data_IF_251845970503
#
_entry.id   IF_251845970503
#
_cell.length_a   1.000
_cell.length_b   1.000
_cell.length_c   1.000
_cell.angle_alpha   90.00
_cell.angle_beta   90.00
_cell.angle_gamma   90.00
#
_symmetry.space_group_name_H-M   'P 1'
#
loop_
_entity.id
_entity.type
_entity.pdbx_description
1 polymer ?
#
# COMPACT_ATOMS: atom_id res chain seq x y z
N UNK A 1 1.28 -16.15 -3.40
CA UNK A 1 1.38 -14.99 -2.90
C UNK A 1 1.85 -14.54 -4.20
N UNK A 2 1.71 -12.98 -4.58
CA UNK A 2 1.91 -12.24 -5.81
C UNK A 2 3.39 -12.30 -5.74
N UNK A 3 4.43 -12.61 -6.90
CA UNK A 3 5.40 -12.02 -6.99
C UNK A 3 5.95 -10.46 -7.12
N UNK A 4 5.64 -9.67 -5.78
CA UNK A 4 5.84 -8.62 -5.76
C UNK A 4 7.53 -8.10 -6.47
N UNK A 5 8.34 -8.84 -6.22
CA UNK A 5 9.64 -8.25 -7.33
C UNK A 5 9.71 -8.67 -8.48
N UNK A 6 8.41 -9.32 -8.88
CA UNK A 6 8.64 -8.57 -10.68
C UNK A 6 7.56 -7.85 -10.68
N UNK A 7 6.55 -8.30 -10.16
CA UNK A 7 5.72 -6.37 -10.37
C UNK A 7 6.66 -5.49 -9.95
N UNK A 8 7.61 -5.13 -9.00
CA UNK A 8 8.43 -3.79 -8.88
C UNK A 8 8.85 -4.10 -10.34
N UNK A 9 10.01 -5.13 -10.89
CA UNK A 9 10.29 -5.04 -12.17
C UNK A 9 9.37 -4.70 -13.21
N UNK A 10 7.93 -4.76 -13.49
CA UNK A 10 6.98 -4.26 -14.52
C UNK A 10 6.49 -2.92 -14.67
N UNK A 11 6.53 -2.74 -12.83
CA UNK A 11 6.28 -1.05 -13.04
C UNK A 11 7.38 -0.29 -13.17
N UNK A 12 8.66 -0.52 -13.35
CA UNK A 12 10.22 0.18 -13.50
C UNK A 12 9.44 1.85 -13.99
N UNK A 13 10.19 2.63 -13.77
CA UNK A 13 9.71 3.83 -13.70
C UNK A 13 8.74 4.65 -13.03
N UNK A 14 8.08 3.39 -12.78
CA UNK A 14 6.94 4.80 -11.63
C UNK A 14 7.59 4.36 -9.99
N UNK A 15 6.76 5.44 -9.25
CA UNK A 15 7.13 4.96 -7.99
C UNK A 15 6.98 4.09 -7.00
N UNK A 16 7.38 3.00 -6.70
CA UNK A 16 7.03 2.06 -5.83
C UNK A 16 7.50 2.49 -4.24
N UNK A 17 6.62 1.97 -3.65
CA UNK A 17 6.85 2.34 -2.16
C UNK A 17 6.74 0.89 -1.27
N UNK A 18 7.48 -0.28 -0.70
CA UNK A 18 8.14 -1.04 -0.47
C UNK A 18 8.31 -1.26 1.22
N UNK A 19 8.61 0.15 1.81
CA UNK A 19 8.97 -0.15 3.01
C UNK A 19 7.59 -0.62 3.88
N UNK A 20 7.80 -1.36 4.83
CA UNK A 20 6.59 -1.74 6.16
C UNK A 20 5.99 -0.64 6.47
N UNK A 21 6.81 0.18 7.12
CA UNK A 21 6.02 1.28 8.10
C UNK A 21 5.26 2.36 7.26
N UNK A 22 5.89 2.64 5.94
CA UNK A 22 5.41 3.53 4.98
C UNK A 22 4.14 3.07 4.20
N UNK A 23 4.46 1.78 3.74
CA UNK A 23 3.32 1.20 3.61
C UNK A 23 2.25 1.18 4.68
N UNK A 24 2.53 0.68 5.60
CA UNK A 24 1.16 0.59 6.46
C UNK A 24 0.77 1.91 6.84
N UNK A 25 1.53 2.91 7.04
CA UNK A 25 1.18 4.37 6.92
C UNK A 25 -0.08 5.40 5.95
N UNK A 26 0.51 4.34 4.79
CA UNK A 26 -0.34 4.83 3.20
C UNK A 26 -1.70 4.33 3.22
N UNK A 27 -1.48 2.83 3.99
CA UNK A 27 -2.72 1.72 3.99
C UNK A 27 -4.06 1.98 4.95
N UNK A 28 -3.88 3.05 5.67
CA UNK A 28 -4.81 3.70 6.80
C UNK A 28 -5.03 4.87 6.54
N UNK A 29 -6.74 4.96 6.64
CA UNK A 29 -7.73 6.41 6.54
C UNK A 29 -7.84 6.62 7.94
N UNK A 30 -9.08 7.24 8.09
CA UNK A 30 -9.66 7.39 9.37
C UNK A 30 -10.44 6.71 9.74
N UNK A 31 -10.41 5.06 9.68
CA UNK A 31 -10.96 4.01 10.13
C UNK A 31 -11.16 4.29 11.75
N UNK A 32 -10.38 4.25 12.00
CA UNK A 32 -10.12 4.15 13.87
C UNK A 32 -11.46 5.25 14.62
N UNK A 33 -11.76 5.74 13.92
CA UNK A 33 -13.10 6.58 14.83
C UNK A 33 -14.01 5.72 14.69
N UNK A 34 -14.61 4.58 14.31
CA UNK A 34 -15.36 3.59 14.62
C UNK A 34 -14.33 2.29 15.77
N UNK A 35 -14.58 2.13 16.76
CA UNK A 35 -13.91 1.28 17.75
C UNK A 35 -13.94 -0.23 16.73
N UNK A 36 -15.01 -0.44 16.43
CA UNK A 36 -15.53 -1.53 15.58
C UNK A 36 -14.27 -1.85 14.47
N UNK A 37 -14.19 -0.64 13.72
CA UNK A 37 -13.40 -0.78 12.50
C UNK A 37 -12.12 -0.60 12.51
N UNK A 38 -11.89 -0.32 13.85
CA UNK A 38 -10.24 -0.43 14.67
C UNK A 38 -9.65 -1.69 14.85
N UNK A 39 -10.63 -2.88 15.35
CA UNK A 39 -10.18 -3.77 15.42
C UNK A 39 -10.03 -4.81 14.86
N UNK A 40 -11.23 -4.59 13.57
CA UNK A 40 -11.23 -5.34 12.25
C UNK A 40 -10.20 -5.01 11.39
N UNK A 41 -9.86 -3.86 11.09
CA UNK A 41 -8.55 -3.70 10.37
C UNK A 41 -7.45 -3.03 11.02
N UNK A 42 -7.05 -3.25 11.94
CA UNK A 42 -5.57 -2.95 12.67
C UNK A 42 -4.55 -4.06 12.00
N UNK A 43 -4.63 -5.20 11.48
CA UNK A 43 -3.64 -5.84 10.46
C UNK A 43 -3.88 -5.62 9.02
N UNK A 44 -5.03 -4.83 8.91
CA UNK A 44 -4.99 -4.63 7.02
C UNK A 44 -3.87 -4.23 6.79
N UNK A 45 -2.98 -4.52 5.67
CA UNK A 45 -1.71 -3.80 5.42
C UNK A 45 -1.59 -4.30 3.70
N UNK A 46 -1.42 -2.79 2.79
CA UNK A 46 -0.91 -3.62 1.50
C UNK A 46 0.38 -3.88 1.63
N UNK A 47 0.74 -4.75 0.16
CA UNK A 47 2.10 -4.92 0.17
C UNK A 47 3.42 -3.84 -0.32
N UNK A 48 2.48 -3.35 -0.89
CA UNK A 48 3.40 -1.79 -2.21
C UNK A 48 2.08 -0.93 -2.20
N UNK A 49 3.17 -0.08 -1.73
CA UNK A 49 2.17 2.14 -2.65
C UNK A 49 2.66 2.46 -3.78
N UNK A 50 2.00 2.37 -4.61
CA UNK A 50 2.49 3.16 -6.29
C UNK A 50 2.14 4.16 -6.24
N UNK A 51 2.89 5.38 -6.98
CA UNK A 51 2.66 6.61 -6.88
C UNK A 51 2.81 7.42 -8.37
N UNK A 52 1.92 6.88 -9.56
CA UNK A 52 1.68 7.55 -10.81
C UNK A 52 2.11 8.64 -10.80
N UNK A 53 2.55 9.36 -11.76
CA UNK A 53 2.55 10.78 -12.16
C UNK A 53 1.70 11.30 -13.36
N UNK A 54 2.01 10.72 -13.84
CA UNK A 54 0.22 10.63 -15.08
C UNK A 54 -0.27 9.77 -15.31
N UNK A 55 -1.56 10.31 -16.35
CA UNK A 55 -2.89 8.69 -16.30
C UNK A 55 -2.64 7.38 -16.90
N UNK A 56 -1.39 7.63 -18.00
CA UNK A 56 -0.79 6.41 -18.53
C UNK A 56 -0.05 6.07 -18.04
N UNK A 57 0.45 6.30 -17.02
CA UNK A 57 1.11 5.21 -15.69
C UNK A 57 0.29 4.70 -14.83
#
# INVERSE_FOLDING_TARGET
>A
MADYAKIIEELEGIAVEDNPALVKQKSRDFYWYSPILKEELDNVVGDLVVSPTTEEE
#
